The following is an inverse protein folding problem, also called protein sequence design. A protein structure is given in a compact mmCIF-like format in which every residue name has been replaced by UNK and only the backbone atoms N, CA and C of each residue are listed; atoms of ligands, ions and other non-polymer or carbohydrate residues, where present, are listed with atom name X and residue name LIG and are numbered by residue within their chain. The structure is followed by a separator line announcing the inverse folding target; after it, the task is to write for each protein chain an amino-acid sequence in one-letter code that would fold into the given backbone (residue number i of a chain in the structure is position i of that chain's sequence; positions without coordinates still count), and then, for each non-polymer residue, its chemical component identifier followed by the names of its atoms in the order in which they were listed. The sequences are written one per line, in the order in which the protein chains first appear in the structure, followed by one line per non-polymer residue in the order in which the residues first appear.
data_IF_744959804515
#
_entry.id   IF_744959804515
#
_cell.length_a   1.000
_cell.length_b   1.000
_cell.length_c   1.000
_cell.angle_alpha   90.00
_cell.angle_beta   90.00
_cell.angle_gamma   90.00
#
_symmetry.space_group_name_H-M   'P 1'
#
loop_
_entity.id
_entity.type
_entity.pdbx_description
1 polymer ?
#
# COMPACT_ATOMS: atom_id res chain seq x y z
N UNK A 1 -4.74 20.33 -6.10
CA UNK A 1 -3.54 21.47 -7.30
C UNK A 1 -1.84 20.69 -7.55
N UNK A 2 -1.57 20.79 -8.38
CA UNK A 2 -0.08 20.83 -8.63
C UNK A 2 0.76 21.22 -8.00
N UNK A 3 0.53 22.56 -7.68
CA UNK A 3 1.09 23.49 -6.53
C UNK A 3 1.11 22.53 -4.98
N UNK A 4 0.18 22.04 -4.50
CA UNK A 4 0.16 21.22 -3.32
C UNK A 4 0.87 20.31 -3.81
N UNK A 5 0.43 19.67 -4.45
CA UNK A 5 1.54 17.81 -4.48
C UNK A 5 2.78 18.09 -4.47
N UNK A 6 3.32 19.34 -4.90
CA UNK A 6 4.96 19.75 -4.96
C UNK A 6 4.99 19.85 -3.38
N UNK A 7 4.46 20.90 -2.67
CA UNK A 7 4.61 20.97 -1.64
C UNK A 7 4.94 19.89 -0.69
N UNK A 8 3.87 18.76 -0.79
CA UNK A 8 3.73 18.24 -0.16
C UNK A 8 4.74 17.05 -0.09
N UNK A 9 5.29 16.26 -1.10
CA UNK A 9 6.49 15.53 -1.19
C UNK A 9 7.47 17.15 -1.13
N UNK A 10 7.97 17.95 -1.31
CA UNK A 10 8.85 18.84 -0.63
C UNK A 10 9.02 18.44 0.58
N UNK A 11 7.79 18.60 1.56
CA UNK A 11 7.89 18.53 2.91
C UNK A 11 8.57 17.17 3.60
N UNK A 12 7.33 16.10 2.58
CA UNK A 12 8.19 14.69 2.96
C UNK A 12 9.56 14.35 2.73
N UNK A 13 10.22 15.19 1.53
CA UNK A 13 11.96 14.86 1.00
C UNK A 13 12.62 15.81 2.35
N UNK A 14 11.86 16.67 3.35
CA UNK A 14 12.81 17.60 4.38
C UNK A 14 13.00 18.92 3.40
N UNK A 15 12.29 19.25 2.69
CA UNK A 15 12.63 20.71 2.55
C UNK A 15 11.96 21.56 3.11
N UNK A 16 12.47 22.68 3.59
CA UNK A 16 11.99 23.68 4.36
C UNK A 16 11.06 24.58 3.92
N UNK A 17 10.09 25.33 4.88
CA UNK A 17 9.15 26.02 4.13
C UNK A 17 9.92 27.10 3.80
N UNK A 18 10.60 27.87 3.97
CA UNK A 18 11.85 28.94 3.76
C UNK A 18 12.19 28.94 1.90
N UNK A 19 12.42 27.32 1.87
CA UNK A 19 13.16 26.92 0.70
C UNK A 19 12.31 26.51 -0.11
N UNK A 20 10.71 26.22 -0.09
CA UNK A 20 9.56 26.09 -0.28
C UNK A 20 9.36 27.60 -1.27
N UNK A 21 9.39 28.81 -0.80
CA UNK A 21 8.12 29.88 -0.64
C UNK A 21 7.19 30.16 -1.22
N UNK A 22 6.91 30.83 -1.81
CA UNK A 22 5.36 30.90 -2.48
C UNK A 22 4.58 30.83 -3.55
N UNK A 23 6.14 30.49 -4.66
CA UNK A 23 5.68 30.19 -6.24
C UNK A 23 5.97 28.39 -6.25
N UNK A 24 5.12 28.22 -7.23
CA UNK A 24 5.43 26.67 -7.81
C UNK A 24 6.57 26.39 -8.35
N UNK A 25 7.31 27.58 -9.04
CA UNK A 25 8.53 27.52 -9.65
C UNK A 25 9.99 27.34 -8.65
N UNK A 26 9.64 27.80 -7.55
CA UNK A 26 10.84 27.82 -6.91
C UNK A 26 10.46 26.43 -5.30
N UNK A 27 8.85 25.93 -5.47
CA UNK A 27 8.86 24.71 -4.62
C UNK A 27 9.24 23.64 -5.95
N UNK A 28 9.26 23.59 -6.72
CA UNK A 28 9.72 22.31 -7.72
C UNK A 28 11.17 22.51 -7.82
N UNK A 29 11.50 23.62 -7.86
CA UNK A 29 13.12 23.64 -7.74
C UNK A 29 13.90 23.18 -6.57
N UNK A 30 13.58 23.72 -5.76
CA UNK A 30 13.69 22.95 -4.52
C UNK A 30 13.69 21.38 -4.25
N UNK A 31 12.50 21.30 -4.39
CA UNK A 31 12.02 19.55 -4.60
C UNK A 31 13.17 19.11 -5.19
N UNK A 32 12.95 19.26 -6.62
CA UNK A 32 14.44 18.65 -7.50
C UNK A 32 15.98 18.56 -6.76
N UNK A 33 16.06 19.55 -6.29
CA UNK A 33 17.41 20.18 -5.73
C UNK A 33 17.52 19.46 -4.50
N UNK A 34 16.43 18.68 -3.92
CA UNK A 34 16.77 17.74 -2.63
C UNK A 34 16.97 16.85 -2.79
N UNK A 35 16.03 16.06 -3.88
CA UNK A 35 16.29 14.68 -4.36
C UNK A 35 16.93 14.41 -5.14
N UNK A 36 17.75 15.41 -6.31
CA UNK A 36 19.24 15.43 -6.60
C UNK A 36 20.08 15.01 -5.46
N UNK A 37 20.55 15.71 -4.71
CA UNK A 37 21.46 15.65 -3.52
C UNK A 37 21.43 14.22 -2.91
N UNK A 38 20.19 13.70 -2.42
CA UNK A 38 20.34 12.02 -1.87
C UNK A 38 19.26 11.03 -2.51
N UNK A 39 19.46 9.74 -3.32
CA UNK A 39 18.72 9.30 -3.45
C UNK A 39 17.96 8.96 -2.59
N UNK A 40 16.24 8.79 -3.33
CA UNK A 40 15.39 8.40 -2.02
C UNK A 40 14.40 7.16 -2.53
N UNK A 41 13.57 7.08 -2.07
CA UNK A 41 12.18 6.26 -2.10
C UNK A 41 11.18 6.84 -1.72
N UNK A 42 10.60 7.35 -2.67
CA UNK A 42 9.07 8.25 -2.83
C UNK A 42 8.13 7.26 -2.57
N UNK A 43 7.31 6.72 -1.75
CA UNK A 43 5.81 6.38 -1.77
C UNK A 43 5.07 6.49 -1.83
N UNK A 44 3.91 7.13 -2.85
CA UNK A 44 2.77 7.64 -2.67
C UNK A 44 1.70 6.83 -2.59
N UNK A 45 0.98 6.60 -1.23
CA UNK A 45 -0.25 6.19 -1.41
C UNK A 45 -1.49 6.99 -2.00
N UNK A 46 -2.34 5.86 -2.49
CA UNK A 46 -3.62 6.34 -2.98
C UNK A 46 -3.59 6.88 -4.65
N UNK A 47 -2.83 6.30 -5.39
CA UNK A 47 -1.90 6.97 -6.79
C UNK A 47 -2.99 7.25 -7.74
N UNK A 48 -4.21 6.69 -7.26
CA UNK A 48 -5.42 6.78 -8.10
C UNK A 48 -5.62 7.69 -8.58
N UNK A 49 -6.12 8.44 -7.41
CA UNK A 49 -6.23 10.58 -7.69
C UNK A 49 -5.51 11.23 -8.95
N UNK A 50 -4.28 10.79 -9.77
CA UNK A 50 -3.50 11.06 -10.01
C UNK A 50 -3.98 11.88 -11.65
N UNK A 51 -4.38 13.24 -11.38
CA UNK A 51 -4.40 13.99 -12.62
C UNK A 51 -3.16 13.82 -13.16
N UNK A 52 -3.35 14.54 -14.33
CA UNK A 52 -2.27 14.98 -15.51
C UNK A 52 -1.31 15.29 -15.62
N UNK A 53 -1.27 16.30 -14.42
CA UNK A 53 -0.53 17.56 -13.83
C UNK A 53 0.30 16.58 -12.60
N UNK A 54 -0.01 16.13 -11.88
CA UNK A 54 0.65 14.78 -10.64
C UNK A 54 1.45 13.74 -11.45
N UNK A 55 0.60 13.43 -12.97
CA UNK A 55 1.52 12.27 -13.68
C UNK A 55 3.37 13.10 -13.80
N UNK A 56 2.84 14.58 -14.79
CA UNK A 56 3.97 15.16 -15.44
C UNK A 56 4.82 15.54 -14.04
N UNK A 57 4.73 15.60 -12.77
CA UNK A 57 5.52 15.91 -11.89
C UNK A 57 6.52 14.88 -11.41
N UNK A 58 5.40 13.07 -11.42
CA UNK A 58 6.17 12.00 -11.11
C UNK A 58 7.50 11.67 -12.73
N UNK A 59 7.05 12.04 -13.31
CA UNK A 59 8.07 12.37 -14.70
C UNK A 59 9.21 12.77 -14.20
N UNK A 60 8.75 14.47 -13.93
CA UNK A 60 9.70 15.16 -13.84
C UNK A 60 11.04 14.80 -12.78
N UNK A 61 10.16 14.17 -12.09
CA UNK A 61 11.12 13.43 -10.41
C UNK A 61 11.83 12.65 -11.29
N UNK A 62 11.42 11.40 -12.09
CA UNK A 62 12.09 10.67 -12.22
C UNK A 62 12.96 10.72 -13.50
N UNK A 63 12.88 11.84 -14.59
CA UNK A 63 13.43 12.12 -15.27
C UNK A 63 15.11 12.51 -14.84
N UNK A 64 14.87 13.72 -13.68
CA UNK A 64 15.62 14.90 -13.27
C UNK A 64 16.97 14.22 -12.26
N UNK A 65 16.06 13.13 -11.50
CA UNK A 65 17.11 12.27 -10.51
C UNK A 65 16.86 11.35 -10.30
N UNK A 66 17.84 10.84 -9.55
CA UNK A 66 17.83 8.85 -9.13
C UNK A 66 16.72 8.50 -8.66
N UNK A 67 15.85 9.04 -7.98
CA UNK A 67 14.74 8.96 -7.10
C UNK A 67 14.01 7.55 -7.47
N UNK A 68 13.31 6.61 -6.56
CA UNK A 68 12.59 5.63 -6.91
C UNK A 68 11.54 5.92 -6.62
N UNK A 69 10.21 5.96 -7.52
CA UNK A 69 9.20 6.23 -6.99
C UNK A 69 7.85 5.18 -7.10
N UNK A 70 7.55 4.55 -5.99
CA UNK A 70 6.56 3.41 -5.77
C UNK A 70 5.43 3.81 -5.79
N UNK A 71 4.31 3.36 -6.54
CA UNK A 71 2.89 4.07 -6.51
C UNK A 71 2.14 2.78 -5.78
N UNK A 72 1.27 3.36 -5.02
CA UNK A 72 0.01 2.14 -4.31
C UNK A 72 -1.36 2.80 -5.17
N UNK A 73 -1.83 1.73 -5.57
CA UNK A 73 -3.59 2.67 -5.82
C UNK A 73 -4.06 1.30 -5.77
N UNK A 74 -5.34 1.62 -5.85
CA UNK A 74 -6.58 0.44 -6.37
C UNK A 74 -6.44 -0.05 -7.75
N UNK A 75 -6.05 -1.52 -8.17
CA UNK A 75 -6.14 -1.94 -9.21
C UNK A 75 -6.96 -1.12 -10.51
N UNK A 76 -8.54 -1.34 -10.11
CA UNK A 76 -9.45 -0.45 -10.94
C UNK A 76 -9.57 1.02 -11.33
N UNK A 77 -8.79 1.56 -10.18
CA UNK A 77 -8.68 2.78 -10.29
C UNK A 77 -7.42 3.46 -11.43
N UNK A 78 -6.49 2.54 -10.69
CA UNK A 78 -4.86 2.38 -11.69
C UNK A 78 -5.49 2.42 -13.34
N UNK A 79 -5.96 1.09 -13.52
CA UNK A 79 -6.44 0.73 -14.75
C UNK A 79 -7.48 2.36 -15.64
N UNK A 80 -7.86 2.61 -14.56
CA UNK A 80 -8.57 3.95 -15.30
C UNK A 80 -7.82 4.98 -15.44
N UNK A 81 -6.87 5.47 -14.23
CA UNK A 81 -5.87 6.57 -14.78
C UNK A 81 -5.05 6.46 -15.87
N UNK A 82 -4.90 4.99 -16.47
CA UNK A 82 -4.15 4.16 -17.58
C UNK A 82 -4.81 4.96 -18.69
N UNK A 83 -6.23 5.06 -18.51
CA UNK A 83 -7.48 4.75 -19.63
C UNK A 83 -7.45 6.52 -20.48
N UNK A 84 -7.61 7.38 -18.83
CA UNK A 84 -7.94 8.59 -19.12
C UNK A 84 -6.84 9.81 -19.47
N UNK A 85 -5.65 9.14 -18.96
CA UNK A 85 -4.19 10.33 -19.27
C UNK A 85 -3.34 9.60 -20.31
N UNK A 86 -4.03 8.92 -20.89
CA UNK A 86 -3.13 7.81 -22.03
C UNK A 86 -2.02 7.96 -22.38
N UNK A 87 -1.39 9.50 -23.05
CA UNK A 87 -0.04 9.53 -23.48
C UNK A 87 0.69 10.23 -22.08
N UNK A 88 0.92 10.55 -20.99
CA UNK A 88 0.99 10.53 -20.29
C UNK A 88 1.74 9.62 -18.71
N UNK A 89 0.36 8.88 -19.15
CA UNK A 89 0.17 7.74 -17.97
C UNK A 89 1.13 6.10 -18.92
N UNK A 90 0.76 6.25 -20.52
CA UNK A 90 1.76 5.52 -21.17
C UNK A 90 3.24 5.48 -20.87
N UNK A 91 3.85 6.70 -21.00
CA UNK A 91 5.17 7.41 -20.85
C UNK A 91 5.68 6.93 -19.13
N UNK A 92 4.83 6.87 -17.93
CA UNK A 92 5.27 6.53 -17.11
C UNK A 92 4.89 5.08 -16.89
N UNK A 93 3.60 4.47 -17.05
CA UNK A 93 3.76 3.30 -17.49
C UNK A 93 4.64 2.17 -17.56
N UNK A 94 5.48 2.79 -19.15
CA UNK A 94 7.16 2.45 -19.94
C UNK A 94 8.10 2.07 -19.26
N UNK A 95 7.95 3.00 -18.04
CA UNK A 95 8.97 3.33 -17.09
C UNK A 95 9.03 2.43 -15.64
N UNK A 96 7.77 2.29 -15.18
CA UNK A 96 7.27 1.18 -14.49
C UNK A 96 8.08 -0.05 -14.55
N UNK A 97 9.39 -0.25 -13.46
CA UNK A 97 10.61 -1.10 -13.18
C UNK A 97 9.70 -2.22 -12.91
N UNK A 98 8.74 -2.69 -12.87
CA UNK A 98 7.50 -3.43 -11.80
C UNK A 98 6.57 -3.29 -11.57
N UNK A 99 4.93 -3.70 -11.33
CA UNK A 99 4.12 -4.04 -11.59
C UNK A 99 3.75 -5.15 -10.53
N UNK A 100 3.71 -4.77 -8.75
CA UNK A 100 3.20 -6.04 -7.64
C UNK A 100 1.90 -5.51 -7.83
N UNK A 101 1.17 -6.58 -8.10
CA UNK A 101 -0.34 -6.64 -7.83
C UNK A 101 -0.36 -7.91 -6.68
N UNK A 102 -1.35 -7.05 -5.93
CA UNK A 102 -1.59 -8.01 -4.53
C UNK A 102 -2.79 -8.64 -4.61
N UNK A 103 -2.33 -9.85 -4.74
CA UNK A 103 -3.79 -11.14 -5.42
C UNK A 103 -4.60 -11.38 -3.91
N UNK A 104 -5.20 -12.21 -4.41
CA UNK A 104 -6.14 -13.11 -3.57
C UNK A 104 -4.84 -13.69 -2.12
N UNK A 105 -5.59 -13.79 -1.07
CA UNK A 105 -4.72 -14.14 0.27
C UNK A 105 -5.10 -15.90 -0.17
N UNK A 106 -3.95 -16.79 0.27
CA UNK A 106 -4.41 -18.41 0.00
C UNK A 106 -3.84 -18.96 1.01
N UNK A 107 -4.21 -20.27 0.50
CA UNK A 107 -4.20 -20.46 2.32
C UNK A 107 -2.81 -20.47 2.70
N UNK A 108 -1.75 -20.93 1.82
CA UNK A 108 -0.60 -21.15 2.08
C UNK A 108 0.20 -19.98 2.84
N UNK A 109 -0.29 -18.82 2.89
CA UNK A 109 -0.42 -17.29 3.08
C UNK A 109 -0.51 -17.24 4.20
N UNK A 110 -1.58 -17.70 5.06
CA UNK A 110 -1.95 -17.65 6.30
C UNK A 110 -1.52 -18.49 6.95
N UNK A 111 -0.78 -19.69 6.01
CA UNK A 111 0.14 -20.46 7.01
C UNK A 111 1.05 -20.10 7.57
N UNK A 112 1.94 -19.64 6.22
CA UNK A 112 3.62 -18.66 6.84
C UNK A 112 3.06 -17.67 8.24
N UNK A 113 1.76 -17.02 7.91
CA UNK A 113 1.51 -15.82 9.09
C UNK A 113 1.49 -16.52 10.57
N UNK A 114 0.89 -18.24 10.48
CA UNK A 114 0.63 -18.84 11.55
C UNK A 114 2.03 -19.02 12.24
N UNK A 115 3.01 -19.51 11.45
CA UNK A 115 4.11 -20.02 11.45
C UNK A 115 5.08 -18.75 12.46
N UNK A 116 4.89 -17.59 11.77
CA UNK A 116 5.41 -16.69 12.28
C UNK A 116 4.79 -15.61 13.77
N UNK A 117 3.32 -16.01 13.68
CA UNK A 117 2.72 -15.60 14.58
C UNK A 117 2.59 -16.87 16.07
N UNK A 118 2.86 -18.19 15.77
CA UNK A 118 3.25 -18.86 16.93
C UNK A 118 1.90 -19.38 17.01
N UNK A 119 0.88 -19.11 16.60
CA UNK A 119 -0.31 -20.26 16.36
C UNK A 119 -0.43 -21.55 16.39
N UNK A 120 -0.43 -22.28 17.11
CA UNK A 120 -0.94 -23.75 16.76
C UNK A 120 -2.16 -24.48 16.20
N UNK A 121 -2.85 -25.22 15.41
CA UNK A 121 -3.49 -25.15 14.73
C UNK A 121 -3.70 -26.80 15.09
N UNK A 122 -4.82 -27.15 15.64
CA UNK A 122 -5.21 -28.93 15.45
C UNK A 122 -5.22 -29.13 13.64
N UNK A 123 -5.92 -28.40 13.35
CA UNK A 123 -6.05 -28.63 11.93
C UNK A 123 -5.62 -27.58 10.77
N UNK A 124 -4.54 -27.07 10.86
CA UNK A 124 -3.50 -25.99 10.30
C UNK A 124 -4.26 -25.60 9.03
N UNK A 125 -4.82 -26.83 7.32
CA UNK A 125 -4.95 -26.76 6.28
C UNK A 125 -6.43 -25.99 6.38
N UNK A 126 -7.61 -26.47 7.43
CA UNK A 126 -8.81 -26.18 7.16
C UNK A 126 -9.00 -25.34 8.03
N UNK A 127 -8.40 -24.75 8.66
CA UNK A 127 -8.03 -23.35 9.74
C UNK A 127 -7.91 -22.30 8.72
N UNK A 128 -6.41 -22.51 8.07
CA UNK A 128 -6.09 -21.40 7.38
C UNK A 128 -6.73 -21.11 5.85
N UNK A 129 -7.63 -22.29 5.54
CA UNK A 129 -8.32 -21.87 4.48
C UNK A 129 -10.00 -21.51 4.64
N UNK A 130 -10.13 -21.56 6.10
CA UNK A 130 -11.25 -20.98 6.57
C UNK A 130 -10.72 -19.19 6.91
N UNK A 131 -9.61 -19.14 7.09
CA UNK A 131 -9.15 -17.52 7.51
C UNK A 131 -9.03 -16.73 5.80
N UNK A 132 -8.17 -17.34 5.37
CA UNK A 132 -8.41 -17.23 3.98
C UNK A 132 -9.16 -16.19 3.10
N UNK A 133 -10.42 -17.67 2.85
CA UNK A 133 -11.77 -17.01 2.82
C UNK A 133 -12.38 -16.41 3.18
N UNK A 134 -12.71 -15.66 4.60
CA UNK A 134 -13.01 -14.97 5.03
C UNK A 134 -12.02 -13.47 4.98
N UNK A 135 -10.88 -13.50 5.25
CA UNK A 135 -10.06 -12.44 4.48
C UNK A 135 -9.81 -11.83 3.09
N UNK A 136 -10.26 -12.68 1.93
CA UNK A 136 -10.60 -12.41 0.99
C UNK A 136 -11.87 -11.36 0.70
N UNK A 137 -12.57 -12.19 1.88
CA UNK A 137 -14.31 -11.18 1.45
C UNK A 137 -14.26 -9.53 2.72
N UNK A 138 -12.71 -9.59 3.37
CA UNK A 138 -12.61 -8.70 4.35
C UNK A 138 -11.62 -8.34 4.85
N UNK A 139 -10.97 -7.04 4.31
CA UNK A 139 -9.60 -6.82 4.98
C UNK A 139 -8.36 -7.21 4.89
N UNK A 140 -8.35 -8.39 3.89
CA UNK A 140 -7.30 -9.23 3.12
C UNK A 140 -6.03 -9.89 4.44
N UNK A 141 -4.98 -9.35 4.35
CA UNK A 141 -3.38 -9.69 5.07
C UNK A 141 -3.75 -8.91 6.57
N UNK A 142 -4.15 -8.10 6.61
CA UNK A 142 -4.88 -6.79 7.72
C UNK A 142 -5.54 -7.88 8.68
N UNK A 143 -6.69 -8.64 7.91
CA UNK A 143 -7.62 -9.77 8.64
C UNK A 143 -6.60 -10.53 9.21
N UNK A 144 -6.19 -11.32 8.34
CA UNK A 144 -5.41 -12.77 8.56
C UNK A 144 -4.37 -12.15 9.87
N UNK A 145 -3.75 -11.39 10.55
CA UNK A 145 -2.60 -10.76 11.10
C UNK A 145 -3.38 -10.05 12.29
N UNK A 146 -4.99 -9.73 12.44
CA UNK A 146 -5.95 -9.40 13.47
C UNK A 146 -6.42 -11.07 14.19
N UNK A 147 -7.22 -12.11 12.95
CA UNK A 147 -7.62 -13.49 13.68
C UNK A 147 -6.78 -13.48 13.85
N UNK A 148 -4.94 -14.09 13.78
CA UNK A 148 -4.53 -14.60 14.41
C UNK A 148 -3.25 -13.98 15.93
N UNK A 149 -3.96 -12.66 15.91
CA UNK A 149 -3.47 -11.93 17.08
C UNK A 149 -4.89 -12.68 18.26
N UNK A 150 -5.40 -12.48 17.83
CA UNK A 150 -6.80 -13.57 18.91
C UNK A 150 -6.65 -14.20 19.18
N UNK A 151 -6.08 -15.11 18.31
CA UNK A 151 -6.20 -16.69 18.18
C UNK A 151 -4.98 -17.02 19.26
N UNK A 152 -4.02 -16.51 19.00
CA UNK A 152 -2.51 -16.07 20.06
C UNK A 152 -3.32 -16.09 21.38
N UNK A 153 -4.31 -15.25 21.82
CA UNK A 153 -4.50 -14.84 23.54
C UNK A 153 -5.76 -15.74 23.78
N UNK A 154 -5.36 -17.18 23.03
CA UNK A 154 -6.50 -18.28 23.65
C UNK A 154 -5.46 -19.35 23.79
N UNK A 155 -5.09 -18.90 25.15
CA UNK A 155 -3.69 -19.60 25.61
C UNK A 155 -3.65 -21.55 25.79
N UNK A 156 -4.58 -22.06 25.11
CA UNK A 156 -5.19 -23.00 25.74
C UNK A 156 -4.66 -24.36 24.86
N UNK A 157 -3.50 -24.50 24.54
CA UNK A 157 -3.52 -25.85 23.50
C UNK A 157 -3.66 -25.39 21.96
N UNK A 158 -3.74 -27.01 21.37
CA UNK A 158 -3.90 -26.72 19.77
C UNK A 158 -5.17 -25.91 19.32
N UNK A 159 -5.26 -24.51 18.68
CA UNK A 159 -6.57 -23.91 18.71
C UNK A 159 -7.19 -24.98 17.72
N UNK A 160 -8.88 -24.97 17.92
CA UNK A 160 -9.81 -25.68 16.98
C UNK A 160 -10.45 -25.12 16.03
N UNK A 161 -11.29 -25.61 15.10
CA UNK A 161 -11.69 -24.90 14.31
C UNK A 161 -12.73 -24.13 14.58
N UNK A 162 -13.35 -23.98 15.83
CA UNK A 162 -14.14 -23.33 16.58
C UNK A 162 -13.89 -22.12 17.39
N UNK A 163 -12.64 -22.03 17.74
CA UNK A 163 -11.93 -21.38 18.38
C UNK A 163 -11.47 -19.89 16.59
N UNK A 164 -11.24 -20.92 15.57
CA UNK A 164 -11.17 -20.01 14.35
C UNK A 164 -12.15 -19.51 13.68
N UNK A 165 -13.20 -20.08 13.80
CA UNK A 165 -15.03 -19.60 13.06
C UNK A 165 -15.04 -18.13 14.42
N UNK A 166 -14.90 -18.46 16.07
CA UNK A 166 -15.33 -17.37 17.28
C UNK A 166 -14.38 -16.18 16.46
N UNK A 167 -13.20 -16.27 16.27
CA UNK A 167 -12.24 -15.04 15.93
C UNK A 167 -12.17 -14.60 14.82
N UNK A 168 -13.01 -15.22 13.50
CA UNK A 168 -13.25 -14.66 12.73
C UNK A 168 -14.51 -14.07 12.03
N UNK A 169 -15.45 -14.58 13.28
CA UNK A 169 -16.94 -13.70 13.52
C UNK A 169 -16.58 -12.20 14.23
N UNK A 170 -15.49 -12.46 15.39
CA UNK A 170 -15.28 -11.05 15.76
C UNK A 170 -14.28 -9.77 15.53
N UNK A 171 -13.47 -10.20 14.38
CA UNK A 171 -12.95 -9.81 14.04
C UNK A 171 -13.85 -8.89 12.48
N UNK A 172 -14.59 -9.87 12.06
CA UNK A 172 -15.77 -8.87 11.19
C UNK A 172 -16.55 -8.15 11.95
N UNK A 173 -17.22 -8.72 13.14
CA UNK A 173 -17.83 -7.30 14.00
C UNK A 173 -17.43 -6.21 14.21
N UNK A 174 -15.95 -6.22 14.49
CA UNK A 174 -14.59 -5.16 14.58
C UNK A 174 -15.00 -4.57 13.58
N UNK A 175 -14.32 -4.87 12.51
CA UNK A 175 -13.79 -4.28 11.49
C UNK A 175 -15.32 -3.10 10.61
N UNK A 176 -16.74 -4.50 10.86
CA UNK A 176 -17.80 -3.16 10.19
C UNK A 176 -18.46 -2.18 11.17
N UNK A 177 -17.46 -1.66 12.57
CA UNK A 177 -17.90 -0.59 13.44
C UNK A 177 -16.80 0.66 13.12
N UNK A 178 -15.82 0.48 12.69
CA UNK A 178 -14.99 1.38 11.71
C UNK A 178 -15.66 1.93 10.02
#
# INVERSE_FOLDING_TARGET
SYYAAVCDIARAAGVSEADLGTSEYKAQRALLARLRTNRRVLVIDEGEYFGPRTTNLIKLILNQTGTVVVILAIPELARRWQKTAWVESAQTNRRSEAVVLAEMIFPEDVQLFAKASGVKFASLAASAGQIAKAANEFGRFSFVVRVLKELRGINAGDVLNEDVATAIRNTKALLRRN
#
